data_IF_614834200096
#
_entry.id   IF_614834200096
#
_cell.length_a   1.000
_cell.length_b   1.000
_cell.length_c   1.000
_cell.angle_alpha   90.00
_cell.angle_beta   90.00
_cell.angle_gamma   90.00
#
_symmetry.space_group_name_H-M   'P 1'
#
loop_
_entity.id
_entity.type
_entity.pdbx_description
1 polymer ?
#
# COMPACT_ATOMS: atom_id res chain seq x y z
N UNK A 1 16.86 17.13 6.28
CA UNK A 1 16.09 17.94 4.56
C UNK A 1 15.40 19.06 5.29
N UNK A 2 15.25 20.15 4.67
CA UNK A 2 13.82 20.98 5.09
C UNK A 2 12.61 20.45 4.95
N UNK A 3 12.13 21.15 5.84
CA UNK A 3 10.65 20.22 6.51
C UNK A 3 9.98 21.47 6.34
N UNK A 4 8.77 21.58 4.97
CA UNK A 4 7.90 22.51 5.06
C UNK A 4 6.12 21.76 4.98
N UNK A 5 5.85 20.69 4.59
CA UNK A 5 4.52 20.16 4.54
C UNK A 5 4.07 19.47 6.14
N UNK A 6 4.75 19.45 6.92
CA UNK A 6 4.07 18.83 8.65
C UNK A 6 4.73 19.51 9.25
N UNK A 7 4.19 19.55 10.66
CA UNK A 7 4.71 20.27 11.98
C UNK A 7 4.95 18.45 12.76
N UNK A 8 5.78 19.06 13.63
CA UNK A 8 6.33 18.31 15.17
C UNK A 8 4.88 17.88 15.37
N UNK A 9 4.86 16.94 15.87
CA UNK A 9 3.67 16.67 17.21
C UNK A 9 4.55 16.74 18.35
N UNK A 10 3.91 16.85 19.06
CA UNK A 10 4.68 17.31 20.81
C UNK A 10 4.59 15.59 21.34
N UNK A 11 5.83 15.47 21.72
CA UNK A 11 5.82 14.55 22.38
C UNK A 11 5.04 14.02 23.84
N UNK A 12 4.58 14.99 24.37
CA UNK A 12 3.25 14.77 25.50
C UNK A 12 2.54 14.51 25.16
N UNK A 13 1.81 14.19 23.77
CA UNK A 13 0.58 14.36 22.95
C UNK A 13 0.50 12.26 22.85
N UNK A 14 1.71 12.34 22.86
CA UNK A 14 1.55 10.45 21.96
C UNK A 14 2.34 9.88 23.09
N UNK A 15 2.10 8.41 23.27
CA UNK A 15 3.02 7.47 23.43
C UNK A 15 3.24 6.28 22.65
N UNK A 16 4.53 6.18 22.19
CA UNK A 16 5.17 5.12 21.39
C UNK A 16 4.85 3.03 21.74
N UNK A 17 4.60 3.45 23.04
CA UNK A 17 4.27 2.23 23.48
C UNK A 17 5.89 1.23 23.61
N UNK A 18 7.18 2.27 23.86
CA UNK A 18 8.10 2.09 24.11
C UNK A 18 8.64 1.25 22.16
N UNK A 19 8.62 1.41 21.69
CA UNK A 19 9.01 0.58 20.20
C UNK A 19 9.48 1.73 19.22
N UNK A 20 9.68 2.94 19.56
CA UNK A 20 10.33 3.76 19.22
C UNK A 20 11.64 4.49 19.96
N UNK A 21 12.61 5.17 19.40
CA UNK A 21 13.86 5.40 20.15
C UNK A 21 13.12 7.02 20.36
N UNK A 22 13.26 7.88 21.52
CA UNK A 22 13.06 9.61 21.45
C UNK A 22 13.40 10.31 20.51
N UNK A 23 14.93 9.87 19.89
CA UNK A 23 15.86 10.15 18.69
C UNK A 23 15.23 11.03 17.90
N UNK A 24 14.02 9.75 17.50
CA UNK A 24 13.25 9.94 15.79
C UNK A 24 12.19 10.62 16.49
N UNK A 25 11.87 12.00 16.25
CA UNK A 25 10.43 12.26 15.93
C UNK A 25 9.48 12.48 14.98
N UNK A 26 8.57 12.66 15.84
CA UNK A 26 7.15 12.18 15.13
C UNK A 26 7.01 13.57 14.21
N UNK A 27 6.37 13.10 13.19
CA UNK A 27 5.79 14.28 12.28
C UNK A 27 4.44 14.36 11.77
N UNK A 28 3.35 14.95 11.73
CA UNK A 28 2.33 14.77 10.74
C UNK A 28 1.87 16.30 9.69
N UNK A 29 1.86 15.80 8.57
CA UNK A 29 1.55 16.68 7.33
C UNK A 29 0.45 17.49 7.79
N UNK A 30 0.65 18.90 7.48
CA UNK A 30 -0.23 19.96 7.78
C UNK A 30 -2.01 19.69 6.71
N UNK A 31 -1.92 18.58 5.84
CA UNK A 31 -2.42 18.85 4.94
C UNK A 31 -3.30 17.42 4.95
N UNK A 32 -3.42 17.04 5.92
CA UNK A 32 -3.95 15.64 6.13
C UNK A 32 -5.38 15.35 5.69
N UNK A 33 -6.21 16.48 5.40
CA UNK A 33 -7.56 15.93 4.88
C UNK A 33 -7.63 16.20 3.56
N UNK A 34 -6.80 15.81 2.73
CA UNK A 34 -6.04 15.52 1.24
C UNK A 34 -6.39 13.76 1.46
N UNK A 35 -5.67 13.21 2.46
CA UNK A 35 -5.68 11.76 2.89
C UNK A 35 -7.15 11.35 2.95
N UNK A 36 -7.52 11.71 4.00
CA UNK A 36 -9.10 11.74 4.20
C UNK A 36 -10.15 11.76 2.64
N UNK A 37 -10.10 12.39 1.28
CA UNK A 37 -10.65 13.18 0.12
C UNK A 37 -9.82 11.41 -0.29
N UNK A 38 -8.41 11.08 -0.42
CA UNK A 38 -8.26 10.17 -1.33
C UNK A 38 -8.75 8.56 -0.61
N UNK A 39 -8.41 8.84 0.37
CA UNK A 39 -8.81 6.99 0.97
C UNK A 39 -10.40 6.78 0.77
N UNK A 40 -10.98 7.68 1.01
CA UNK A 40 -12.56 7.78 0.78
C UNK A 40 -13.37 7.48 -0.49
N UNK A 41 -12.60 8.10 -1.42
CA UNK A 41 -12.77 8.16 -2.89
C UNK A 41 -12.60 6.93 -3.53
N UNK A 42 -11.09 6.28 -2.95
CA UNK A 42 -10.76 5.39 -3.43
C UNK A 42 -11.58 3.58 -2.56
N UNK A 43 -12.36 4.08 -1.63
CA UNK A 43 -13.47 3.47 -1.04
C UNK A 43 -14.71 3.37 -1.73
N UNK A 44 -15.32 4.04 -2.40
CA UNK A 44 -16.14 4.99 -3.16
C UNK A 44 -15.82 4.35 -4.47
N UNK A 45 -14.56 4.46 -5.39
CA UNK A 45 -14.49 3.94 -6.60
C UNK A 45 -14.20 2.15 -6.34
N UNK A 46 -13.53 1.43 -5.52
CA UNK A 46 -14.19 0.53 -4.97
C UNK A 46 -15.17 -0.35 -5.24
N UNK A 47 -16.06 0.01 -4.65
CA UNK A 47 -17.75 -0.35 -4.44
C UNK A 47 -17.96 -0.22 -5.60
N UNK A 48 -18.27 0.63 -6.46
CA UNK A 48 -18.39 1.05 -7.78
C UNK A 48 -18.24 0.23 -8.78
N UNK A 49 -16.86 0.30 -8.57
CA UNK A 49 -16.21 -1.01 -9.89
C UNK A 49 -15.84 -2.18 -9.65
N UNK A 50 -15.25 -2.28 -8.69
CA UNK A 50 -14.68 -3.70 -8.19
C UNK A 50 -15.65 -4.72 -7.49
N UNK A 51 -16.03 -3.82 -6.55
CA UNK A 51 -17.01 -4.78 -5.56
C UNK A 51 -17.45 -4.37 -4.22
N UNK A 52 -18.20 -5.00 -3.46
CA UNK A 52 -18.73 -4.92 -2.55
C UNK A 52 -17.53 -4.58 -1.02
N UNK A 53 -17.78 -3.20 -0.48
CA UNK A 53 -16.74 -3.59 0.90
C UNK A 53 -17.76 -2.38 1.85
N UNK A 54 -17.16 -2.94 3.43
CA UNK A 54 -17.73 -2.18 4.80
C UNK A 54 -18.11 -0.71 4.69
N UNK A 55 -19.39 -0.65 4.62
CA UNK A 55 -19.72 0.19 4.46
C UNK A 55 -18.84 2.17 5.36
N UNK A 56 -18.00 1.58 6.89
CA UNK A 56 -17.31 2.17 6.94
C UNK A 56 -15.49 1.31 7.09
N UNK A 57 -15.20 0.72 5.66
CA UNK A 57 -14.23 0.04 5.73
C UNK A 57 -12.90 0.97 6.21
N UNK A 58 -12.00 -0.30 7.00
CA UNK A 58 -11.24 0.47 7.87
C UNK A 58 -9.68 -0.05 7.49
N UNK A 59 -9.79 0.72 6.76
CA UNK A 59 -8.06 1.22 5.97
C UNK A 59 -7.28 1.37 6.26
N UNK A 60 -6.77 3.19 5.92
CA UNK A 60 -5.42 3.78 6.28
C UNK A 60 -5.93 5.23 7.42
N UNK A 61 -7.33 5.15 7.49
CA UNK A 61 -7.78 6.09 8.25
C UNK A 61 -7.72 5.80 10.04
N UNK A 62 -7.80 6.90 10.65
CA UNK A 62 -7.52 6.90 12.10
C UNK A 62 -7.77 8.40 12.11
N UNK A 63 -9.20 8.06 14.10
CA UNK A 63 -9.78 8.75 13.96
C UNK A 63 -8.22 10.39 14.89
N UNK A 64 -7.46 10.37 15.34
CA UNK A 64 -6.28 11.39 15.61
C UNK A 64 -5.19 11.14 14.11
N UNK A 65 -5.23 9.94 13.95
CA UNK A 65 -3.67 10.27 13.07
C UNK A 65 -4.26 8.96 11.93
N UNK A 66 -4.31 9.51 10.52
CA UNK A 66 -4.41 9.08 9.40
C UNK A 66 -2.55 8.67 8.89
N UNK A 67 -2.85 7.38 8.05
CA UNK A 67 -1.80 6.67 8.37
C UNK A 67 -0.77 7.64 7.10
N UNK A 68 -0.86 8.17 5.86
CA UNK A 68 -0.13 8.63 4.93
C UNK A 68 0.05 10.09 5.63
N UNK A 69 -0.84 10.94 6.13
CA UNK A 69 -0.04 12.26 6.86
C UNK A 69 0.97 11.88 8.09
N UNK A 70 1.15 10.33 8.90
CA UNK A 70 1.89 10.71 9.24
C UNK A 70 3.28 10.05 9.08
N UNK A 71 2.96 9.15 7.90
CA UNK A 71 4.04 7.98 8.07
C UNK A 71 5.14 8.90 6.89
N UNK A 72 3.99 9.86 5.78
CA UNK A 72 4.80 10.54 4.71
C UNK A 72 4.71 12.04 4.84
N UNK A 73 5.03 12.76 6.08
CA UNK A 73 4.61 13.68 6.49
C UNK A 73 5.10 15.03 5.82
N UNK A 74 6.06 14.63 4.74
CA UNK A 74 6.41 15.34 4.00
C UNK A 74 6.26 15.62 2.49
N UNK A 75 5.17 14.59 2.52
CA UNK A 75 4.35 14.22 1.01
C UNK A 75 3.77 15.84 0.33
N UNK A 76 4.49 16.23 -0.88
CA UNK A 76 4.18 17.42 -1.54
C UNK A 76 2.35 17.50 -1.42
N UNK A 77 1.83 18.89 -1.00
CA UNK A 77 0.38 18.60 -0.95
C UNK A 77 -0.56 17.95 -2.09
N UNK A 78 -0.17 18.54 -3.40
CA UNK A 78 -0.97 18.09 -4.42
C UNK A 78 -0.68 16.96 -4.88
N UNK A 79 -0.05 15.44 -3.92
CA UNK A 79 -0.09 14.47 -4.49
C UNK A 79 -0.47 13.54 -3.49
N UNK A 80 -0.36 14.21 -2.33
CA UNK A 80 -1.13 13.70 -1.19
C UNK A 80 -2.62 12.98 -1.18
N UNK A 81 -3.61 13.40 -1.77
CA UNK A 81 -4.95 12.79 -1.94
C UNK A 81 -4.24 11.37 -2.89
N UNK A 82 -3.53 11.75 -3.93
CA UNK A 82 -3.69 10.59 -4.76
C UNK A 82 -2.76 9.59 -4.72
N UNK A 83 -1.63 9.78 -3.47
CA UNK A 83 -1.27 8.83 -3.18
C UNK A 83 -1.94 7.97 -1.90
N UNK A 84 -2.74 8.67 -0.90
CA UNK A 84 -3.59 8.25 -0.33
C UNK A 84 -4.77 7.55 -0.98
N UNK A 85 -5.01 7.54 -1.82
CA UNK A 85 -5.86 6.98 -2.59
C UNK A 85 -4.80 5.33 -3.17
N UNK A 86 -4.09 5.39 -3.37
CA UNK A 86 -3.32 4.71 -3.92
C UNK A 86 -2.83 3.52 -2.74
N UNK A 87 -2.71 4.30 -1.42
CA UNK A 87 -2.24 3.70 -0.75
C UNK A 87 -3.66 2.44 0.09
N UNK A 88 -5.03 3.22 0.02
CA UNK A 88 -6.47 2.57 0.25
C UNK A 88 -6.21 1.58 -0.46
N UNK A 89 -6.18 1.54 -1.59
CA UNK A 89 -6.35 0.13 -2.92
C UNK A 89 -5.52 -0.83 -2.15
N UNK A 90 -4.33 -0.34 -2.02
CA UNK A 90 -3.13 -1.73 -1.76
C UNK A 90 -3.60 -1.59 -0.18
N UNK A 91 -4.40 -1.68 0.66
CA UNK A 91 -5.39 -2.20 2.13
C UNK A 91 -6.18 -2.91 1.11
N UNK A 92 -7.23 -2.20 0.61
CA UNK A 92 -8.32 -3.02 0.48
C UNK A 92 -7.85 -4.38 -0.58
N UNK A 93 -7.08 -4.54 -1.34
CA UNK A 93 -6.23 -5.52 -2.28
C UNK A 93 -5.96 -6.31 -1.24
N UNK A 94 -4.96 -6.37 -0.30
CA UNK A 94 -4.76 -6.39 0.72
C UNK A 94 -5.65 -7.66 1.52
N UNK A 95 -6.48 -7.26 1.95
CA UNK A 95 -7.71 -7.61 2.86
C UNK A 95 -8.43 -8.98 1.42
N UNK A 96 -8.31 -8.49 0.55
CA UNK A 96 -9.35 -9.33 -0.48
C UNK A 96 -8.22 -10.57 -0.92
N UNK A 97 -6.69 -10.78 -0.72
CA UNK A 97 -5.98 -11.64 -0.91
C UNK A 97 -5.76 -12.07 0.61
N UNK A 98 -5.78 -11.77 1.68
CA UNK A 98 -5.98 -12.56 2.65
C UNK A 98 -7.44 -13.48 2.84
N UNK A 99 -8.16 -13.20 2.40
CA UNK A 99 -9.66 -13.52 2.84
C UNK A 99 -9.65 -14.70 1.37
N UNK A 100 -8.73 -15.36 1.10
CA UNK A 100 -9.06 -16.35 -0.06
C UNK A 100 -8.11 -17.70 -0.43
N UNK A 101 -7.86 -18.26 -0.97
CA UNK A 101 -7.10 -19.55 -0.50
C UNK A 101 -6.21 -19.36 -1.41
N UNK A 102 -4.83 -19.87 -1.18
CA UNK A 102 -3.62 -19.40 -1.56
C UNK A 102 -3.97 -19.27 -3.30
N UNK A 103 -4.44 -20.32 -4.19
CA UNK A 103 -4.62 -20.48 -5.46
C UNK A 103 -5.48 -18.99 -5.93
N UNK A 104 -6.22 -18.95 -5.49
CA UNK A 104 -6.86 -17.69 -5.86
C UNK A 104 -6.31 -16.10 -5.03
N UNK A 105 -5.58 -16.27 -4.37
CA UNK A 105 -4.19 -15.07 -3.96
C UNK A 105 -3.55 -14.88 -4.84
N UNK A 106 -2.92 -16.06 -5.56
CA UNK A 106 -1.96 -16.04 -6.57
C UNK A 106 -2.04 -15.44 -7.96
N UNK A 107 -3.63 -15.99 -8.33
CA UNK A 107 -3.92 -15.34 -9.27
C UNK A 107 -4.52 -13.89 -9.22
N UNK A 108 -5.13 -13.44 -7.82
CA UNK A 108 -4.89 -11.79 -8.10
C UNK A 108 -3.79 -11.40 -8.15
N UNK A 109 -2.66 -11.64 -7.39
CA UNK A 109 -1.55 -11.15 -7.72
C UNK A 109 -0.82 -11.04 -8.98
N UNK A 110 -1.07 -11.81 -9.90
CA UNK A 110 -0.96 -11.98 -10.95
C UNK A 110 -1.65 -11.02 -12.05
N UNK A 111 -2.50 -11.15 -11.91
CA UNK A 111 -3.69 -9.77 -12.28
C UNK A 111 -3.00 -8.34 -11.84
N UNK A 112 -3.18 -8.24 -10.56
CA UNK A 112 -2.25 -7.03 -10.34
C UNK A 112 -0.82 -6.37 -11.00
N UNK A 113 -0.44 -7.70 -11.18
CA UNK A 113 1.29 -7.63 -11.04
C UNK A 113 0.98 -7.06 -13.23
N UNK A 114 0.47 -7.96 -13.86
CA UNK A 114 0.07 -7.61 -15.47
C UNK A 114 -0.42 -6.00 -15.71
N UNK A 115 -1.28 -5.29 -14.72
CA UNK A 115 -1.62 -4.08 -15.25
C UNK A 115 -0.32 -3.29 -14.85
N UNK A 116 0.55 -3.09 -13.61
CA UNK A 116 1.27 -2.63 -13.35
C UNK A 116 2.61 -2.86 -14.36
N UNK A 117 2.88 -3.95 -14.88
CA UNK A 117 3.98 -4.15 -15.83
C UNK A 117 4.23 -3.68 -17.38
N UNK A 118 2.41 -3.61 -17.26
CA UNK A 118 1.53 -2.76 -18.90
C UNK A 118 1.83 -0.99 -18.88
N UNK A 119 1.39 -0.66 -17.53
CA UNK A 119 1.64 0.55 -16.90
C UNK A 119 3.42 0.86 -17.62
N UNK A 120 4.41 0.09 -16.71
CA UNK A 120 5.67 0.65 -16.66
C UNK A 120 5.84 0.46 -17.84
N UNK A 121 5.63 -0.33 -18.82
CA UNK A 121 6.40 -0.58 -20.14
C UNK A 121 5.50 0.43 -21.32
N UNK A 122 4.15 0.89 -21.03
CA UNK A 122 3.59 1.08 -22.33
C UNK A 122 3.34 2.88 -21.73
N UNK A 123 3.02 3.32 -20.42
CA UNK A 123 2.32 4.06 -20.22
C UNK A 123 0.65 4.19 -20.08
N UNK A 124 0.29 2.95 -20.24
CA UNK A 124 -1.50 2.67 -20.21
C UNK A 124 -1.71 1.73 -19.51
N UNK A 125 -2.86 1.48 -19.16
CA UNK A 125 -3.15 0.09 -18.98
C UNK A 125 -4.79 -0.31 -19.81
N UNK A 126 -4.38 -1.09 -20.80
CA UNK A 126 -5.23 -1.74 -21.77
C UNK A 126 -6.41 -2.58 -21.24
N UNK A 127 -7.56 -1.66 -21.83
CA UNK A 127 -8.64 -2.66 -21.17
C UNK A 127 -8.76 -2.84 -19.78
N UNK A 128 -10.00 -2.10 -19.49
CA UNK A 128 -10.54 -2.17 -18.11
C UNK A 128 -11.51 -3.51 -18.07
N UNK A 129 -11.37 -4.60 -17.95
CA UNK A 129 -12.18 -5.70 -18.69
C UNK A 129 -12.75 -6.09 -16.97
N UNK A 130 -12.18 -5.56 -15.87
CA UNK A 130 -12.39 -5.65 -14.57
C UNK A 130 -11.70 -4.29 -14.01
N UNK A 131 -12.80 -4.28 -12.16
CA UNK A 131 -13.11 -2.97 -11.60
C UNK A 131 -11.80 -2.55 -11.23
N UNK A 132 -10.78 -3.46 -11.09
CA UNK A 132 -9.78 -2.99 -10.47
C UNK A 132 -8.56 -2.71 -11.44
N UNK A 133 -8.34 -3.49 -12.64
CA UNK A 133 -7.73 -2.95 -13.96
C UNK A 133 -8.22 -1.34 -14.36
N UNK A 134 -9.58 -0.88 -13.77
CA UNK A 134 -9.96 0.61 -14.38
C UNK A 134 -9.37 1.11 -13.24
N UNK A 135 -9.90 1.04 -11.93
CA UNK A 135 -8.88 1.65 -10.93
C UNK A 135 -7.85 1.95 -10.89
N UNK A 136 -6.95 0.50 -11.22
CA UNK A 136 -5.60 1.32 -11.62
C UNK A 136 -4.99 2.07 -12.67
N UNK A 137 -5.91 2.26 -14.03
CA UNK A 137 -5.57 2.71 -14.60
C UNK A 137 -5.93 4.21 -14.60
N UNK A 138 -7.07 4.58 -13.83
CA UNK A 138 -7.46 5.68 -13.14
C UNK A 138 -6.29 6.28 -12.62
N UNK A 139 -6.07 5.52 -11.33
CA UNK A 139 -4.85 5.78 -10.51
C UNK A 139 -3.30 6.08 -11.54
N UNK A 140 -3.28 5.89 -12.60
CA UNK A 140 -2.01 5.68 -12.97
C UNK A 140 -2.02 6.69 -13.74
N UNK A 141 -3.32 7.51 -14.76
CA UNK A 141 -3.83 8.67 -15.27
C UNK A 141 -3.19 9.96 -14.90
N UNK A 142 -3.84 9.70 -13.41
CA UNK A 142 -4.15 11.12 -12.44
C UNK A 142 -2.42 11.28 -11.82
N UNK A 143 -1.63 9.85 -11.39
CA UNK A 143 -0.35 10.16 -11.57
C UNK A 143 0.47 10.59 -12.40
N UNK A 144 0.63 10.48 -13.95
CA UNK A 144 1.26 10.99 -15.09
C UNK A 144 0.61 12.35 -15.08
N UNK A 145 -0.40 12.39 -15.01
CA UNK A 145 -0.76 14.12 -15.38
C UNK A 145 -0.31 14.91 -14.24
N UNK A 146 0.38 14.70 -12.79
CA UNK A 146 1.21 15.00 -11.84
C UNK A 146 2.33 15.45 -12.44
N UNK A 147 2.98 13.98 -12.08
CA UNK A 147 4.82 14.19 -12.56
C UNK A 147 4.95 12.44 -13.19
N UNK A 148 5.13 12.41 -14.42
CA UNK A 148 5.15 11.47 -15.26
C UNK A 148 6.66 10.50 -15.48
N UNK A 149 7.51 11.15 -14.82
CA UNK A 149 8.72 10.63 -14.91
C UNK A 149 8.79 9.53 -13.66
N UNK A 150 8.39 10.12 -12.26
CA UNK A 150 8.27 9.92 -11.11
C UNK A 150 6.78 8.65 -11.11
N UNK A 151 5.60 9.10 -12.21
CA UNK A 151 4.81 8.03 -12.10
C UNK A 151 5.21 6.67 -12.41
N UNK A 152 6.11 6.99 -13.72
CA UNK A 152 6.64 5.63 -14.34
C UNK A 152 7.33 4.47 -13.75
N UNK A 153 8.28 5.54 -12.37
CA UNK A 153 9.17 4.76 -11.18
C UNK A 153 8.31 4.15 -10.71
N UNK A 154 7.34 4.72 -9.95
CA UNK A 154 6.37 4.18 -9.24
C UNK A 154 5.56 2.88 -9.97
N UNK A 155 5.25 2.92 -10.45
CA UNK A 155 4.70 1.64 -11.53
C UNK A 155 5.57 0.42 -11.73
N UNK A 156 7.13 0.95 -12.23
CA UNK A 156 7.74 0.10 -12.28
C UNK A 156 8.43 -0.70 -11.19
N UNK A 157 8.38 0.11 -10.18
CA UNK A 157 8.69 -0.43 -8.83
C UNK A 157 7.91 -1.38 -8.20
N UNK A 158 5.90 -0.99 -8.18
CA UNK A 158 5.03 -1.78 -8.40
C UNK A 158 5.05 -3.20 -9.18
N UNK A 159 5.64 -3.10 -9.86
CA UNK A 159 5.56 -4.46 -10.68
C UNK A 159 6.61 -5.26 -10.49
N UNK A 160 7.96 -4.81 -9.92
CA UNK A 160 8.88 -5.52 -9.74
C UNK A 160 8.64 -6.14 -8.05
N UNK A 161 8.08 -5.62 -7.51
CA UNK A 161 7.02 -5.51 -6.05
C UNK A 161 5.97 -6.90 -6.22
N UNK A 162 5.28 -6.82 -7.07
CA UNK A 162 4.63 -7.91 -7.38
C UNK A 162 5.33 -9.15 -7.70
N UNK A 163 6.06 -9.33 -8.83
CA UNK A 163 7.08 -9.72 -9.21
C UNK A 163 7.79 -11.20 -8.04
N UNK A 164 8.00 -10.05 -7.32
CA UNK A 164 9.08 -10.55 -6.15
C UNK A 164 7.90 -11.38 -5.19
N UNK A 165 7.04 -10.81 -4.61
CA UNK A 165 6.36 -10.99 -3.36
C UNK A 165 5.16 -12.24 -4.05
N UNK A 166 4.90 -12.03 -5.23
CA UNK A 166 4.24 -13.72 -6.34
C UNK A 166 5.46 -14.89 -6.16
N UNK A 167 6.62 -15.01 -5.29
CA UNK A 167 7.28 -15.71 -5.36
C UNK A 167 6.51 -16.98 -4.44
N UNK A 168 5.26 -17.10 -4.00
CA UNK A 168 4.68 -18.14 -3.28
C UNK A 168 5.35 -18.29 -1.99
N UNK A 169 5.93 -17.99 -1.80
CA UNK A 169 6.65 -17.90 0.09
C UNK A 169 5.98 -17.05 0.76
N UNK A 170 4.24 -16.73 0.58
CA UNK A 170 3.44 -16.01 1.56
C UNK A 170 3.01 -17.09 2.05
N UNK A 171 2.96 -18.36 1.97
CA UNK A 171 2.50 -19.52 2.67
C UNK A 171 3.48 -20.46 3.11
N UNK A 172 4.67 -20.15 3.43
CA UNK A 172 6.06 -20.78 3.71
C UNK A 172 5.86 -20.82 5.36
N UNK A 173 5.97 -22.13 5.84
CA UNK A 173 5.92 -22.08 7.42
C UNK A 173 7.45 -21.74 7.90
N UNK A 174 8.15 -20.60 7.79
CA UNK A 174 9.24 -20.35 8.43
C UNK A 174 9.91 -20.66 10.04
N UNK A 175 11.13 -21.14 10.45
CA UNK A 175 11.69 -21.94 11.15
C UNK A 175 11.93 -20.66 12.19
N UNK A 176 12.71 -19.30 11.49
CA UNK A 176 13.26 -18.67 12.39
C UNK A 176 12.93 -17.04 12.00
N UNK A 177 13.45 -16.33 12.64
CA UNK A 177 13.33 -14.71 12.07
C UNK A 177 14.15 -14.59 10.75
N UNK A 178 15.50 -14.85 10.96
CA UNK A 178 16.68 -14.64 10.43
C UNK A 178 16.11 -14.93 8.69
N UNK A 179 14.81 -16.50 8.88
CA UNK A 179 14.31 -16.88 7.67
C UNK A 179 13.52 -16.00 6.95
N UNK A 180 12.81 -15.42 7.82
CA UNK A 180 11.09 -14.29 7.85
C UNK A 180 11.46 -13.59 7.43
N UNK A 181 12.67 -12.71 7.89
CA UNK A 181 12.80 -11.29 7.09
C UNK A 181 13.49 -10.94 6.01
N UNK A 182 14.17 -11.46 5.39
CA UNK A 182 14.69 -11.12 3.90
C UNK A 182 12.90 -11.69 2.83
N UNK A 183 11.73 -12.43 3.08
CA UNK A 183 10.56 -12.61 2.65
C UNK A 183 9.87 -11.45 3.40
N UNK A 184 9.97 -11.25 4.18
CA UNK A 184 8.68 -10.25 5.43
C UNK A 184 8.94 -8.47 4.60
N UNK A 185 10.60 -8.39 4.02
CA UNK A 185 10.85 -6.82 3.31
C UNK A 185 10.13 -6.67 2.41
N UNK A 186 9.78 -7.96 1.70
CA UNK A 186 9.60 -7.96 0.38
C UNK A 186 7.80 -7.87 0.31
N UNK A 187 6.96 -8.31 1.26
CA UNK A 187 5.78 -8.67 1.57
C UNK A 187 5.43 -7.84 2.79
N UNK A 188 5.99 -6.90 3.13
CA UNK A 188 5.33 -5.56 3.72
C UNK A 188 5.24 -4.20 2.64
N UNK A 189 5.69 -4.70 1.71
CA UNK A 189 5.92 -3.68 0.53
C UNK A 189 7.20 -2.86 0.45
N UNK A 190 8.41 -3.19 0.09
CA UNK A 190 9.31 -2.30 0.34
C UNK A 190 9.43 -1.85 -0.79
N UNK A 191 8.98 -2.27 -2.11
CA UNK A 191 9.37 -1.58 -3.65
C UNK A 191 7.53 -1.11 -3.81
N UNK A 192 6.34 -1.35 -3.06
CA UNK A 192 5.66 -0.62 -2.81
C UNK A 192 5.53 1.07 -2.73
N UNK A 193 6.60 0.97 -1.26
CA UNK A 193 6.64 2.15 -0.33
C UNK A 193 7.59 3.05 -1.17
N UNK A 194 8.81 2.36 -1.49
CA UNK A 194 9.69 3.22 -2.21
C UNK A 194 8.64 4.05 -3.56
N UNK A 195 8.61 3.47 -4.36
CA UNK A 195 7.08 4.12 -5.30
C UNK A 195 6.48 5.01 -4.31
N UNK A 196 5.96 4.99 -3.81
CA UNK A 196 4.96 5.85 -2.58
C UNK A 196 5.55 7.54 -2.40
N UNK A 197 7.22 7.11 -1.38
CA UNK A 197 7.84 8.39 -1.46
C UNK A 197 8.40 8.85 -1.82
N UNK A 198 8.78 8.12 -2.98
CA UNK A 198 9.36 8.71 -4.52
C UNK A 198 8.93 9.94 -5.33
N UNK A 199 7.42 9.31 -5.08
CA UNK A 199 6.15 9.91 -6.01
C UNK A 199 5.87 11.24 -5.17
N UNK A 200 5.56 10.64 -4.19
CA UNK A 200 4.66 11.47 -2.92
C UNK A 200 5.79 12.60 -2.80
N UNK A 201 6.87 12.56 -2.23
CA UNK A 201 7.83 13.70 -2.02
C UNK A 201 8.81 14.41 -3.48
N UNK A 202 8.11 13.71 -4.59
CA UNK A 202 9.19 14.06 -5.32
C UNK A 202 10.65 14.11 -5.82
N UNK A 203 10.96 13.08 -5.39
CA UNK A 203 12.19 12.18 -5.21
C UNK A 203 12.83 11.56 -6.61
N UNK A 204 14.22 12.03 -7.33
CA UNK A 204 15.03 11.02 -8.33
C UNK A 204 16.09 10.31 -7.10
N UNK A 205 15.74 8.85 -7.48
CA UNK A 205 17.14 8.05 -7.15
C UNK A 205 17.92 7.88 -8.28
N UNK A 206 19.17 8.32 -8.45
CA UNK A 206 19.75 7.52 -9.29
C UNK A 206 20.48 5.99 -9.78
N UNK A 207 20.18 5.45 -11.24
CA UNK A 207 20.38 4.57 -11.44
C UNK A 207 21.51 3.51 -10.42
N UNK A 208 22.67 4.24 -10.73
CA UNK A 208 23.92 4.20 -9.98
C UNK A 208 23.89 3.91 -8.19
N UNK A 209 22.84 4.94 -7.90
CA UNK A 209 22.49 4.42 -6.24
C UNK A 209 21.13 4.02 -5.70
N UNK A 210 20.55 2.95 -6.66
CA UNK A 210 19.34 2.23 -6.57
C UNK A 210 19.87 0.80 -5.21
N UNK A 211 21.33 0.44 -5.39
CA UNK A 211 21.64 -0.78 -4.50
C UNK A 211 21.56 -0.21 -3.27
N UNK A 212 22.93 1.39 -3.10
CA UNK A 212 22.76 1.81 -1.78
C UNK A 212 21.81 2.44 -1.11
N UNK A 213 20.82 2.79 -1.69
CA UNK A 213 19.26 3.05 -1.36
C UNK A 213 19.42 1.54 -0.89
N UNK A 214 19.17 0.58 -1.79
CA UNK A 214 18.62 -0.83 -0.67
C UNK A 214 19.37 -0.95 0.44
N UNK A 215 20.50 -0.66 0.43
CA UNK A 215 21.54 -0.80 2.14
C UNK A 215 21.20 -0.12 3.08
N UNK A 216 20.96 1.16 2.25
CA UNK A 216 21.09 2.15 3.59
C UNK A 216 19.38 2.22 3.75
N UNK A 217 18.42 1.33 3.49
CA UNK A 217 17.15 1.68 3.92
C UNK A 217 16.38 0.16 4.16
N UNK A 218 17.29 -0.75 4.57
CA UNK A 218 16.67 -2.09 4.78
C UNK A 218 16.62 -2.25 5.98
N UNK A 219 17.06 -1.93 7.70
CA UNK A 219 17.29 -1.85 8.48
C UNK A 219 15.67 -0.87 8.95
N UNK A 220 15.24 0.31 8.51
CA UNK A 220 13.96 0.81 8.53
C UNK A 220 12.60 0.06 7.76
N UNK A 221 12.98 -1.09 6.86
CA UNK A 221 11.55 -2.13 6.36
C UNK A 221 11.69 -2.70 7.00
N UNK A 222 12.65 -3.44 8.11
CA UNK A 222 12.63 -4.62 8.86
C UNK A 222 11.66 -3.81 10.08
N UNK A 223 12.05 -2.88 10.39
CA UNK A 223 11.15 -2.10 11.68
C UNK A 223 9.62 -2.16 11.35
N UNK A 224 9.75 -1.24 9.65
CA UNK A 224 8.17 -1.51 9.10
C UNK A 224 7.58 -2.35 9.55
N UNK A 225 8.16 -3.55 8.81
CA UNK A 225 7.91 -5.29 9.15
C UNK A 225 7.31 -5.51 10.01
N UNK A 226 8.07 -5.27 10.82
CA UNK A 226 8.26 -6.33 12.57
C UNK A 226 7.25 -5.23 13.38
N UNK A 227 6.78 -4.12 13.21
CA UNK A 227 6.02 -3.07 13.54
C UNK A 227 4.75 -3.31 13.05
N UNK A 228 4.35 -3.55 12.02
CA UNK A 228 3.38 -3.80 11.55
C UNK A 228 2.38 -5.96 12.09
N UNK A 229 3.33 -6.68 12.27
CA UNK A 229 3.25 -7.90 13.14
C UNK A 229 3.20 -7.52 13.88
N UNK A 230 3.78 -6.80 14.86
CA UNK A 230 3.12 -6.77 16.42
C UNK A 230 1.87 -6.39 16.19
N UNK A 231 1.11 -5.28 16.12
CA UNK A 231 -0.04 -4.73 16.39
C UNK A 231 -1.09 -5.09 14.91
N UNK A 232 -0.72 -5.98 13.91
CA UNK A 232 -2.00 -6.68 12.98
C UNK A 232 -1.48 -7.80 13.53
N UNK A 233 -1.35 -8.33 14.57
CA UNK A 233 -1.40 -10.07 14.79
C UNK A 233 -2.38 -10.28 15.08
N UNK A 234 -3.18 -9.79 15.91
CA UNK A 234 -4.67 -10.47 16.25
C UNK A 234 -5.74 -10.54 14.82
N UNK A 235 -5.76 -9.52 14.14
CA UNK A 235 -6.17 -9.31 12.58
C UNK A 235 -5.45 -10.37 11.85
N UNK A 236 -4.77 -10.77 11.95
CA UNK A 236 -3.84 -11.81 11.24
C UNK A 236 -4.20 -13.26 11.11
N UNK A 237 -4.29 -13.26 12.89
CA UNK A 237 -4.64 -14.73 13.46
C UNK A 237 -6.18 -15.00 12.87
N UNK A 238 -7.30 -13.83 13.24
CA UNK A 238 -8.42 -14.55 12.78
C UNK A 238 -8.61 -14.09 11.47
N UNK A 239 -7.86 -13.74 10.15
CA UNK A 239 -7.80 -14.60 9.13
C UNK A 239 -7.37 -15.75 8.51
N UNK A 240 -6.62 -16.16 9.25
CA UNK A 240 -5.95 -17.44 9.43
C UNK A 240 -6.68 -18.13 9.55
N UNK A 241 -7.35 -18.29 10.76
CA UNK A 241 -8.43 -19.58 11.27
C UNK A 241 -9.51 -19.13 10.26
N UNK A 242 -10.31 -18.55 10.07
CA UNK A 242 -11.71 -18.32 9.11
C UNK A 242 -11.00 -19.10 7.98
N UNK A 243 -9.87 -19.44 7.36
CA UNK A 243 -9.49 -19.76 6.04
C UNK A 243 -9.31 -20.90 6.25
N UNK A 244 -8.60 -21.59 7.67
CA UNK A 244 -8.54 -23.09 7.98
C UNK A 244 -6.81 -22.77 8.16
N UNK A 245 -5.75 -21.73 8.13
CA UNK A 245 -4.78 -21.91 7.65
C UNK A 245 -4.05 -22.45 8.67
N UNK A 246 -2.71 -23.36 9.15
CA UNK A 246 -2.25 -23.82 9.91
C UNK A 246 -1.24 -23.01 10.80
N UNK A 247 -0.42 -21.88 10.05
CA UNK A 247 0.38 -20.80 10.49
C UNK A 247 0.04 -19.37 10.04
N UNK A 248 0.33 -18.89 10.77
CA UNK A 248 -0.05 -17.22 10.03
C UNK A 248 1.48 -17.02 10.01
N UNK A 249 1.25 -15.99 8.94
CA UNK A 249 2.47 -15.59 8.43
C UNK A 249 2.92 -13.95 8.45
N UNK A 250 3.65 -14.10 10.07
CA UNK A 250 3.70 -13.26 11.38
C UNK A 250 4.83 -13.53 11.83
N UNK A 251 5.64 -12.37 12.03
CA UNK A 251 6.82 -12.35 12.97
C UNK A 251 6.66 -12.76 14.66
N UNK A 252 5.59 -12.63 15.41
CA UNK A 252 5.19 -13.10 16.52
C UNK A 252 4.65 -14.56 16.45
N UNK A 253 4.35 -15.82 15.32
CA UNK A 253 4.19 -16.55 15.18
C UNK A 253 5.70 -17.41 14.67
N UNK A 254 6.13 -16.76 13.97
CA UNK A 254 7.80 -17.37 14.15
C UNK A 254 8.40 -17.11 15.27
N UNK A 255 8.65 -16.21 15.71
CA UNK A 255 9.30 -16.02 16.72
C UNK A 255 8.96 -17.49 18.23
N UNK A 256 7.77 -17.62 18.52
CA UNK A 256 7.11 -18.94 19.03
C UNK A 256 7.61 -19.80 19.05
N UNK A 257 7.79 -20.02 17.38
CA UNK A 257 8.26 -21.20 17.47
C UNK A 257 9.69 -21.17 17.32
N UNK A 258 10.55 -20.44 17.17
CA UNK A 258 11.85 -20.44 17.05
C UNK A 258 12.37 -20.59 18.76
N UNK A 259 11.43 -20.22 19.42
CA UNK A 259 12.05 -19.66 21.10
C UNK A 259 11.13 -20.85 21.57
N UNK A 260 9.99 -20.98 21.71
CA UNK A 260 9.16 -22.21 22.24
C UNK A 260 8.47 -21.24 23.36
N UNK A 261 7.95 -19.85 23.07
CA UNK A 261 7.54 -19.14 23.68
C UNK A 261 5.69 -18.60 23.92
N UNK A 262 5.28 -18.36 24.50
CA UNK A 262 3.89 -17.63 24.08
C UNK A 262 4.04 -16.52 23.77
N UNK A 263 2.72 -15.74 23.02
CA UNK A 263 2.27 -14.50 22.39
C UNK A 263 2.72 -13.18 22.99
N UNK A 264 2.39 -13.49 24.28
CA UNK A 264 3.65 -12.39 24.97
C UNK A 264 4.63 -12.01 25.26
N UNK A 265 5.43 -13.11 25.15
CA UNK A 265 6.82 -13.41 25.26
C UNK A 265 7.31 -13.39 24.11
N UNK A 266 6.37 -13.73 23.07
CA UNK A 266 7.42 -13.56 21.70
C UNK A 266 6.60 -12.20 21.21
N UNK A 267 5.77 -11.20 21.58
CA UNK A 267 5.74 -9.81 21.01
C UNK A 267 6.69 -9.07 21.57
N UNK A 268 7.31 -9.08 22.90
CA UNK A 268 7.93 -8.39 23.67
C UNK A 268 9.71 -8.62 23.18
N UNK A 269 9.86 -10.41 22.23
CA UNK A 269 10.85 -10.25 21.69
C UNK A 269 11.15 -9.40 20.51
N UNK A 270 9.73 -9.19 19.72
CA UNK A 270 9.38 -8.52 18.59
C UNK A 270 9.73 -7.13 19.03
N UNK A 271 9.48 -6.71 19.63
CA UNK A 271 9.81 -5.53 20.32
C UNK A 271 10.97 -5.17 20.82
N UNK A 272 11.85 -5.93 21.18
CA UNK A 272 13.31 -5.91 21.33
C UNK A 272 14.65 -5.98 19.71
N UNK A 273 13.45 -6.54 19.08
CA UNK A 273 14.26 -6.93 17.72
C UNK A 273 14.19 -5.53 16.74
N UNK A 274 12.78 -4.74 16.80
CA UNK A 274 12.75 -3.51 16.21
C UNK A 274 14.10 -2.60 16.74
N UNK A 275 13.72 -2.40 18.44
CA UNK A 275 14.59 -1.87 18.94
C UNK A 275 16.15 -1.59 18.16
N UNK A 276 16.49 -3.07 18.31
CA UNK A 276 18.06 -3.30 18.03
C UNK A 276 18.41 -2.94 16.66
N UNK A 277 17.11 -2.95 15.31
CA UNK A 277 17.55 -2.58 13.72
C UNK A 277 17.02 -0.67 13.87
N UNK A 278 16.22 -0.68 14.41
CA UNK A 278 16.34 0.93 15.20
C UNK A 278 17.46 1.89 15.44
N UNK A 279 18.26 1.05 16.21
CA UNK A 279 19.40 1.80 16.61
C UNK A 279 20.39 1.35 15.58
N UNK A 280 20.62 0.66 14.57
CA UNK A 280 21.23 0.63 13.62
C UNK A 280 20.94 1.75 12.61
N UNK A 281 19.99 1.90 12.10
CA UNK A 281 19.00 2.91 11.51
C UNK A 281 19.07 3.96 12.00
N UNK A 282 19.29 4.51 13.06
CA UNK A 282 19.86 6.06 13.91
C UNK A 282 21.47 6.33 13.29
N UNK A 283 22.31 4.95 13.44
CA UNK A 283 23.72 5.42 12.99
C UNK A 283 23.71 5.36 11.42
N UNK A 284 23.40 4.75 10.44
CA UNK A 284 22.75 4.96 9.44
C UNK A 284 22.55 6.42 8.63
N UNK A 285 21.43 7.06 9.35
CA UNK A 285 21.15 8.25 9.61
C UNK A 285 22.05 9.19 10.02
N UNK A 286 22.62 9.34 10.62
CA UNK A 286 23.59 9.84 10.85
C UNK A 286 25.30 9.86 9.84
N UNK A 287 25.41 8.72 9.69
CA UNK A 287 26.24 8.31 8.42
C UNK A 287 25.51 8.74 7.10
N UNK A 288 24.78 9.43 6.49
CA UNK A 288 24.50 9.60 5.67
C UNK A 288 24.12 10.69 5.38
N UNK A 289 23.64 11.61 6.34
CA UNK A 289 24.04 13.06 6.74
C UNK A 289 24.84 14.02 6.08
N UNK A 290 26.58 12.91 6.93
CA UNK A 290 28.09 13.38 6.37
C UNK A 290 28.81 12.62 5.28
N UNK A 291 27.70 11.87 4.33
CA UNK A 291 28.71 11.76 2.80
C UNK A 291 28.46 12.32 2.00
N UNK A 292 28.91 12.91 1.50
CA UNK A 292 28.89 13.62 0.06
C UNK A 292 29.31 13.20 -1.23
N UNK A 293 28.78 12.11 -1.65
CA UNK A 293 28.86 11.02 -2.55
C UNK A 293 27.87 10.46 -3.02
N UNK A 294 26.81 10.68 -2.01
CA UNK A 294 25.46 10.37 -2.35
C UNK A 294 24.40 11.67 -3.27
N UNK A 295 23.25 11.93 -3.51
CA UNK A 295 22.87 12.62 -4.06
C UNK A 295 21.31 13.08 -3.05
N UNK A 296 21.47 14.06 -2.83
CA UNK A 296 20.25 14.89 -1.91
C UNK A 296 19.19 14.02 -2.50
N UNK A 297 19.15 13.57 -3.22
CA UNK A 297 17.33 12.89 -3.32
C UNK A 297 16.97 11.60 -2.64
N UNK A 298 18.33 10.67 -2.51
CA UNK A 298 18.59 9.74 -2.23
C UNK A 298 18.59 10.00 -0.41
N UNK A 299 19.73 10.46 -0.05
CA UNK A 299 19.64 11.05 1.41
C UNK A 299 17.85 11.47 1.64
N UNK A 300 17.68 12.19 1.41
CA UNK A 300 16.26 12.71 1.39
C UNK A 300 14.76 11.62 1.71
N UNK A 301 15.24 10.42 0.77
CA UNK A 301 14.67 9.67 0.73
C UNK A 301 14.97 8.04 1.97
N UNK A 302 16.40 8.12 2.18
CA UNK A 302 16.98 7.57 3.89
C UNK A 302 15.95 8.53 4.75
N UNK A 303 16.19 9.72 4.93
CA UNK A 303 15.90 10.57 5.95
C UNK A 303 14.45 10.50 6.52
N UNK A 304 13.27 10.03 4.92
CA UNK A 304 12.15 9.99 5.43
C UNK A 304 11.55 9.10 5.86
N UNK A 305 12.30 7.80 5.76
CA UNK A 305 11.99 6.43 6.16
C UNK A 305 11.87 6.45 7.82
N UNK A 306 12.54 7.46 8.20
CA UNK A 306 12.35 7.66 9.78
C UNK A 306 11.01 7.57 10.17
N UNK A 307 10.19 9.11 9.68
CA UNK A 307 9.01 9.09 9.77
C UNK A 307 7.69 8.11 9.75
N UNK A 308 7.96 7.08 8.36
CA UNK A 308 7.58 5.67 8.41
C UNK A 308 7.22 5.10 9.33
N UNK A 309 8.45 4.30 9.86
CA UNK A 309 8.82 3.92 11.44
C UNK A 309 7.42 4.61 12.46
N UNK A 310 8.06 5.90 12.49
CA UNK A 310 7.07 6.51 13.55
C UNK A 310 5.88 6.65 13.96
N UNK A 311 5.61 6.95 11.95
CA UNK A 311 3.82 6.98 11.77
C UNK A 311 3.42 5.71 11.82
N UNK A 312 4.19 4.48 11.15
CA UNK A 312 3.37 3.49 11.53
C UNK A 312 2.92 2.70 12.88
N UNK A 313 3.65 3.15 14.09
CA UNK A 313 3.43 2.83 15.31
C UNK A 313 2.37 3.96 15.70
N UNK A 314 2.43 4.84 15.46
CA UNK A 314 1.16 5.76 15.89
C UNK A 314 -0.03 5.10 15.59
N UNK A 315 -0.04 5.69 14.24
CA UNK A 315 -1.43 4.74 13.67
C UNK A 315 -1.54 3.46 13.93
N UNK A 316 -1.06 2.61 14.22
CA UNK A 316 -1.00 0.96 14.40
C UNK A 316 -1.65 1.16 15.57
N UNK A 317 -0.74 1.97 17.07
CA UNK A 317 -1.76 1.99 17.86
C UNK A 317 -3.41 2.18 18.34
N UNK A 318 -3.62 2.85 17.34
CA UNK A 318 -5.20 3.82 17.18
C UNK A 318 -5.92 3.51 15.70
N UNK A 319 -5.51 3.04 15.09
CA UNK A 319 -6.24 2.97 13.80
C UNK A 319 -7.57 1.32 14.17
N UNK A 320 -8.51 2.09 13.85
CA UNK A 320 -9.56 1.34 13.30
C UNK A 320 -9.16 -0.14 13.05
N UNK A 321 -8.62 -0.07 11.90
CA UNK A 321 -7.99 -1.43 10.75
C UNK A 321 -7.46 -2.64 11.98
N UNK A 322 -6.43 -2.32 12.97
CA UNK A 322 -6.02 -2.74 13.83
C UNK A 322 -7.14 -3.14 15.09
N UNK A 323 -7.80 -1.79 15.60
CA UNK A 323 -8.63 -1.61 16.76
C UNK A 323 -10.26 -1.52 16.92
N UNK A 324 -10.89 -3.16 16.83
CA UNK A 324 -12.54 -2.99 16.16
C UNK A 324 -13.48 -2.02 16.79
N UNK A 325 -12.97 -1.94 17.96
CA UNK A 325 -13.79 -0.93 19.05
C UNK A 325 -13.48 0.78 19.02
N UNK A 326 -12.46 0.90 18.05
CA UNK A 326 -12.21 2.27 17.24
C UNK A 326 -13.24 2.97 16.33
N UNK A 327 -13.75 3.72 16.73
CA UNK A 327 -14.37 4.74 15.83
C UNK A 327 -13.77 5.73 15.10
N UNK A 328 -14.24 6.41 13.42
CA UNK A 328 -13.80 7.57 12.85
C UNK A 328 -14.36 8.89 13.81
N UNK A 329 -13.58 9.25 13.09
CA UNK A 329 -14.28 10.99 13.85
C UNK A 329 -15.19 11.23 13.18
N UNK A 330 -16.09 12.30 13.65
CA UNK A 330 -17.20 13.38 12.91
C UNK A 330 -16.90 13.73 11.95
N UNK A 331 -16.36 14.33 11.23
CA UNK A 331 -15.51 14.53 9.79
C UNK A 331 -15.28 13.02 8.58
N UNK A 332 -14.43 12.53 9.19
CA UNK A 332 -14.65 10.89 8.32
C UNK A 332 -15.83 10.57 8.27
N UNK A 333 -16.93 10.00 9.16
CA UNK A 333 -17.67 9.95 8.68
C UNK A 333 -19.01 10.50 8.21
N UNK A 334 -18.88 12.08 8.19
CA UNK A 334 -20.03 12.72 7.54
C UNK A 334 -19.21 12.47 5.83
N UNK A 335 -17.88 12.66 5.76
CA UNK A 335 -17.52 12.52 4.45
C UNK A 335 -17.73 11.14 3.59
N UNK A 336 -17.89 9.71 4.39
CA UNK A 336 -17.98 8.95 4.48
C UNK A 336 -19.81 8.44 4.10
N UNK A 337 -20.62 9.22 4.67
CA UNK A 337 -21.54 9.03 4.61
C UNK A 337 -22.58 10.16 3.25
N UNK A 338 -21.71 10.96 2.62
CA UNK A 338 -22.04 12.23 2.00
C UNK A 338 -21.18 12.54 0.93
N UNK A 339 -20.28 11.78 0.59
CA UNK A 339 -18.98 12.05 -0.80
C UNK A 339 -17.85 12.53 -0.32
N UNK A 340 -16.73 11.89 -0.35
CA UNK A 340 -14.97 12.37 -0.05
C UNK A 340 -14.99 13.94 -0.27
N UNK A 341 -15.64 14.48 -1.42
CA UNK A 341 -15.47 15.82 -1.52
C UNK A 341 -16.85 16.76 -1.36
N UNK A 342 -17.48 16.38 0.06
CA UNK A 342 -19.00 16.85 0.04
C UNK A 342 -18.14 18.03 1.42
N UNK A 343 -17.82 18.23 2.13
CA UNK A 343 -16.88 18.70 3.40
C UNK A 343 -15.51 19.48 2.75
N UNK A 344 -15.33 20.48 2.50
CA UNK A 344 -14.35 21.60 2.19
C UNK A 344 -13.24 21.34 3.51
N UNK A 345 -12.13 21.70 2.94
CA UNK A 345 -10.45 21.62 3.62
C UNK A 345 -10.76 22.24 5.46
N UNK A 346 -10.60 21.86 6.56
CA UNK A 346 -10.43 22.58 7.53
C UNK A 346 -10.03 24.08 7.59
N UNK A 347 -8.71 24.12 6.50
CA UNK A 347 -8.32 25.43 5.96
C UNK A 347 -8.44 25.85 4.68
N UNK A 348 -8.42 26.77 4.11
CA UNK A 348 -8.11 27.27 2.86
C UNK A 348 -6.51 27.31 2.70
N UNK A 349 -6.12 26.39 2.13
CA UNK A 349 -4.54 26.29 1.76
C UNK A 349 -4.11 27.09 0.52
N UNK A 350 -5.07 27.61 -0.16
CA UNK A 350 -4.53 28.92 -0.93
C UNK A 350 -4.21 27.93 -2.57
N UNK A 351 -4.17 26.96 -2.62
CA UNK A 351 -4.34 25.60 -3.60
C UNK A 351 -5.46 25.86 -4.77
N UNK A 352 -5.93 27.39 -4.76
CA UNK A 352 -7.23 27.30 -6.12
C UNK A 352 -7.70 26.61 -7.23
N UNK A 353 -6.34 25.74 -7.96
CA UNK A 353 -6.74 25.05 -9.27
C UNK A 353 -5.57 23.77 -9.49
N UNK A 354 -6.27 23.17 -8.82
CA UNK A 354 -5.84 21.49 -8.55
C UNK A 354 -6.38 20.18 -8.62
N UNK A 355 -7.69 20.69 -8.26
CA UNK A 355 -9.22 19.40 -8.24
C UNK A 355 -10.19 19.56 -8.95
N UNK A 356 -9.90 19.46 -10.76
CA UNK A 356 -10.57 19.13 -11.27
C UNK A 356 -10.10 17.72 -11.70
N UNK A 357 -11.31 16.89 -11.16
CA UNK A 357 -10.37 15.26 -11.54
C UNK A 357 -10.69 15.11 -13.15
N UNK A 358 -9.18 14.72 -13.81
CA UNK A 358 -9.75 14.55 -15.38
C UNK A 358 -10.96 13.44 -15.95
N UNK A 359 -11.37 13.42 -16.74
CA UNK A 359 -12.60 13.53 -17.52
C UNK A 359 -12.78 11.54 -17.15
N UNK A 360 -13.47 11.05 -16.30
CA UNK A 360 -13.37 9.74 -16.02
C UNK A 360 -13.53 9.01 -17.51
N UNK A 361 -12.10 8.00 -17.17
CA UNK A 361 -12.25 6.68 -18.70
C UNK A 361 -13.54 6.21 -18.90
N UNK A 362 -14.65 6.38 -19.96
CA UNK A 362 -15.49 5.63 -20.26
C UNK A 362 -15.34 4.49 -20.33
N UNK A 363 -16.52 3.60 -19.18
CA UNK A 363 -16.45 2.10 -19.35
C UNK A 363 -16.72 1.77 -20.66
N UNK A 364 -16.28 0.72 -20.77
CA UNK A 364 -16.20 -0.01 -21.85
C UNK A 364 -17.57 -0.78 -22.20
N UNK A 365 -18.55 0.08 -23.42
CA UNK A 365 -19.99 -0.68 -23.48
C UNK A 365 -19.71 -2.10 -23.14
N UNK A 366 -20.75 -2.78 -22.64
CA UNK A 366 -20.36 -4.30 -22.64
C UNK A 366 -20.40 -4.68 -24.42
N UNK A 367 -20.08 -5.71 -24.30
CA UNK A 367 -19.55 -6.35 -25.74
C UNK A 367 -21.04 -6.95 -26.24
N UNK A 368 -21.73 -6.84 -26.97
CA UNK A 368 -22.96 -7.46 -27.30
C UNK A 368 -22.82 -9.04 -27.86
N UNK A 369 -23.72 -10.18 -26.60
CA UNK A 369 -23.14 -11.50 -27.39
C UNK A 369 -22.94 -11.84 -28.65
N UNK A 370 -21.66 -12.23 -29.04
CA UNK A 370 -21.57 -12.83 -30.25
C UNK A 370 -22.59 -13.79 -30.58
N UNK A 371 -23.11 -13.45 -31.94
CA UNK A 371 -24.44 -14.27 -32.72
C UNK A 371 -23.63 -15.52 -32.88
N UNK A 372 -24.97 -16.56 -32.34
CA UNK A 372 -24.70 -18.11 -32.47
C UNK A 372 -24.39 -18.11 -33.32
N UNK A 373 -23.47 -19.44 -33.96
CA UNK A 373 -22.79 -19.81 -34.82
C UNK A 373 -23.70 -20.60 -35.85
N UNK A 374 -24.13 -19.91 -36.55
CA UNK A 374 -24.56 -20.81 -37.38
C UNK A 374 -24.48 -22.55 -37.97
N UNK A 375 -25.29 -22.81 -37.64
CA UNK A 375 -25.27 -24.87 -37.90
C UNK A 375 -25.42 -24.62 -39.63
N UNK A 376 -24.54 -25.62 -40.20
CA UNK A 376 -24.69 -25.86 -41.63
C UNK A 376 -25.71 -26.43 -41.61
N UNK A 377 -27.03 -26.14 -42.57
CA UNK A 377 -27.73 -27.02 -43.07
C UNK A 377 -27.18 -28.68 -43.77
N UNK A 378 -28.11 -29.75 -42.74
CA UNK A 378 -27.49 -30.62 -43.47
C UNK A 378 -27.84 -30.75 -45.10
N UNK A 379 -26.87 -30.96 -46.29
CA UNK A 379 -27.30 -31.32 -47.74
C UNK A 379 -28.25 -32.72 -47.48
N UNK A 380 -29.23 -32.34 -48.15
CA UNK A 380 -30.13 -33.81 -48.43
C UNK A 380 -30.02 -34.47 -49.30
N UNK A 381 -30.16 -36.08 -49.18
CA UNK A 381 -29.70 -36.56 -50.22
C UNK A 381 -30.35 -36.71 -52.07
N UNK A 382 -29.83 -36.62 -53.15
CA UNK A 382 -30.23 -36.38 -54.40
C UNK A 382 -30.44 -38.27 -54.79
N UNK A 383 -31.53 -38.75 -55.02
CA UNK A 383 -31.65 -40.57 -55.26
C UNK A 383 -31.87 -40.35 -57.01
N UNK A 384 -30.76 -41.18 -57.56
CA UNK A 384 -30.53 -41.31 -58.55
C UNK A 384 -31.94 -42.07 -59.73
N UNK A 385 -32.06 -41.17 -60.51
CA UNK A 385 -32.34 -42.29 -61.58
C UNK A 385 -31.80 -42.61 -63.20
N UNK A 386 -32.44 -43.66 -63.44
CA UNK A 386 -31.70 -44.60 -64.35
C UNK A 386 -32.32 -44.92 -65.35
N UNK A 387 -31.87 -44.28 -66.43
CA UNK A 387 -32.50 -44.88 -68.02
C UNK A 387 -31.13 -43.96 -69.13
N UNK A 388 -30.74 -44.62 -69.98
CA UNK A 388 -31.22 -45.67 -70.42
C UNK A 388 -29.21 -46.20 -71.36
#
# INVERSE_FOLDING_TARGET
>A
MQLLYSKLVDPSEYDMDGISSPEINVRISRFADFEEIGTIRAQEDWRKYVGPVEPYYRGGLGPKYNFMAIAVPECLPERLEIISYANEFAFLYDDMVDNVSKEEGDKLNDQLMAAFQEAATTGKITQALTGKRYVQAQMLLEMMAIDKPRALVAMKAWAEFAELASGREHFTDFASLDQYIPYRILDVGEMFWFGMLTFGMGLTIKEEEIEECRLLSRDAYIIFGLQNDLYSWDKEVAAAEKIGQKHVVNAVYVIMKEHGVGVDDAKQICRRVILEHEAKYIKTLREVEKRTDLSHDLKRFVEALQYSSTGNVLWSILCPRYHADVDFNERQYYRMNHGAVSVPPNHDYGLKTIFEPPAPVAPAEPTAPAAPATTPLASQPVEVKASA
#
